data_IF_017458884140
#
_entry.id   IF_017458884140
#
_cell.length_a   1.000
_cell.length_b   1.000
_cell.length_c   1.000
_cell.angle_alpha   90.00
_cell.angle_beta   90.00
_cell.angle_gamma   90.00
#
_symmetry.space_group_name_H-M   'P 1'
#
loop_
_entity.id
_entity.type
_entity.pdbx_description
1 polymer ?
#
# COMPACT_ATOMS: atom_id res chain seq x y z
N UNK A 1 51.70 7.38 -13.91
CA UNK A 1 50.53 8.56 -14.31
C UNK A 1 49.95 7.55 -15.79
N UNK A 2 49.26 6.66 -15.99
CA UNK A 2 47.85 7.15 -17.17
C UNK A 2 46.78 7.86 -16.80
N UNK A 3 46.71 8.44 -18.18
CA UNK A 3 45.17 9.17 -18.29
C UNK A 3 43.86 8.52 -19.03
N UNK A 4 43.13 7.82 -18.21
CA UNK A 4 42.46 6.98 -18.23
C UNK A 4 40.98 8.01 -19.33
N UNK A 5 41.24 8.36 -20.53
CA UNK A 5 40.26 8.54 -21.20
C UNK A 5 39.81 7.55 -22.16
N UNK A 6 38.36 7.89 -21.58
CA UNK A 6 37.16 7.48 -22.86
C UNK A 6 36.95 5.94 -23.21
N UNK A 7 35.96 5.07 -22.52
CA UNK A 7 34.60 4.79 -23.13
C UNK A 7 33.98 3.42 -22.46
N UNK A 8 33.17 4.22 -22.10
CA UNK A 8 31.38 3.43 -22.47
C UNK A 8 30.21 4.04 -21.85
N UNK A 9 29.84 4.54 -22.57
CA UNK A 9 28.21 5.16 -22.64
C UNK A 9 27.82 3.72 -22.63
N UNK A 10 27.69 3.17 -21.00
CA UNK A 10 26.63 2.54 -21.21
C UNK A 10 25.30 3.16 -20.59
N UNK A 11 25.18 3.39 -21.83
CA UNK A 11 23.16 3.62 -21.76
C UNK A 11 22.78 3.08 -20.40
N UNK A 12 22.02 4.60 -19.59
CA UNK A 12 21.06 3.41 -18.80
C UNK A 12 19.22 3.36 -19.61
N UNK A 13 19.85 2.36 -20.49
CA UNK A 13 18.48 1.52 -21.19
C UNK A 13 17.49 1.47 -19.77
N UNK A 14 16.42 2.30 -19.37
CA UNK A 14 15.16 1.57 -19.25
C UNK A 14 15.02 0.30 -18.12
N UNK A 15 15.30 0.36 -17.12
CA UNK A 15 14.88 -0.57 -16.10
C UNK A 15 13.61 -0.25 -15.66
N UNK A 16 12.91 -0.59 -16.87
CA UNK A 16 11.38 -0.67 -16.72
C UNK A 16 11.11 -1.15 -14.84
N UNK A 17 10.48 -0.53 -14.47
CA UNK A 17 10.10 -0.81 -13.01
C UNK A 17 8.63 -2.04 -13.86
N UNK A 18 9.05 -3.07 -13.26
CA UNK A 18 8.33 -4.21 -13.62
C UNK A 18 6.67 -4.19 -13.06
N UNK A 19 5.74 -3.95 -13.90
CA UNK A 19 4.36 -3.15 -12.74
C UNK A 19 4.48 -4.61 -11.68
N UNK A 20 4.35 -3.50 -10.34
CA UNK A 20 4.08 -4.87 -9.68
C UNK A 20 2.76 -5.61 -9.42
N UNK A 21 2.96 -6.87 -10.62
CA UNK A 21 1.20 -7.62 -10.37
C UNK A 21 0.36 -7.92 -9.40
N UNK A 22 -0.50 -7.85 -9.31
CA UNK A 22 -1.63 -8.71 -8.30
C UNK A 22 -1.86 -7.46 -7.32
N UNK A 23 -0.94 -6.30 -6.85
CA UNK A 23 -1.47 -5.64 -5.58
C UNK A 23 -2.14 -4.71 -5.72
N UNK A 24 -2.38 -4.51 -6.93
CA UNK A 24 -3.50 -3.22 -7.62
C UNK A 24 -5.02 -3.10 -7.39
N UNK A 25 -5.34 -4.78 -7.66
CA UNK A 25 -6.53 -5.15 -6.89
C UNK A 25 -7.10 -4.54 -6.02
N UNK A 26 -6.78 -4.36 -4.84
CA UNK A 26 -6.77 -4.74 -3.65
C UNK A 26 -7.18 -3.34 -3.49
N UNK A 27 -6.70 -2.09 -4.11
CA UNK A 27 -6.23 -0.95 -3.71
C UNK A 27 -7.64 -0.40 -4.77
N UNK A 28 -8.13 -0.94 -5.42
CA UNK A 28 -9.18 -0.47 -6.23
C UNK A 28 -10.44 -0.12 -5.56
N UNK A 29 -10.78 -1.28 -4.57
CA UNK A 29 -12.15 -1.09 -3.59
C UNK A 29 -12.00 0.17 -2.66
N UNK A 30 -12.99 0.98 -2.84
CA UNK A 30 -12.99 2.45 -2.02
C UNK A 30 -13.37 2.36 -0.84
N UNK A 31 -14.05 1.37 -0.25
CA UNK A 31 -14.46 1.12 0.90
C UNK A 31 -13.37 0.48 1.71
N UNK A 32 -13.19 -0.67 1.40
CA UNK A 32 -11.79 -1.22 1.77
C UNK A 32 -10.63 -0.06 2.19
N UNK A 33 -10.24 0.47 1.26
CA UNK A 33 -9.30 1.48 1.24
C UNK A 33 -9.51 2.80 2.43
N UNK A 34 -11.11 3.15 2.66
CA UNK A 34 -11.36 4.27 3.89
C UNK A 34 -11.15 3.02 4.74
N UNK A 35 -11.78 2.41 4.91
CA UNK A 35 -11.65 1.45 6.29
C UNK A 35 -10.04 1.48 6.62
N UNK A 36 -8.79 1.14 6.05
CA UNK A 36 -7.57 0.69 5.92
C UNK A 36 -6.83 2.21 6.29
N UNK A 37 -7.43 3.34 5.67
CA UNK A 37 -6.92 4.44 5.97
C UNK A 37 -7.10 4.92 7.41
N UNK A 38 -8.61 4.77 7.50
CA UNK A 38 -9.16 5.08 8.86
C UNK A 38 -8.37 4.57 10.50
N UNK A 39 -8.25 3.07 10.06
CA UNK A 39 -7.36 2.49 11.33
C UNK A 39 -5.97 2.53 10.75
N UNK A 40 -5.18 3.14 10.12
CA UNK A 40 -3.64 3.36 9.42
C UNK A 40 -3.70 5.19 10.17
N UNK A 41 -4.46 5.93 10.32
CA UNK A 41 -4.28 7.07 10.30
C UNK A 41 -4.65 7.38 12.10
N UNK A 42 -4.21 7.86 12.69
CA UNK A 42 -4.72 8.49 13.95
C UNK A 42 -5.80 9.55 13.81
N UNK A 43 -6.55 9.07 14.84
CA UNK A 43 -8.02 9.76 15.58
C UNK A 43 -7.71 11.34 15.25
N UNK A 44 -7.32 11.73 15.84
CA UNK A 44 -6.85 13.18 16.02
C UNK A 44 -6.52 13.97 14.80
N UNK A 45 -5.68 12.93 13.77
CA UNK A 45 -5.65 13.58 12.40
C UNK A 45 -6.60 13.91 11.99
N UNK A 46 -7.64 12.81 11.66
CA UNK A 46 -9.24 12.64 11.16
C UNK A 46 -9.85 13.73 11.85
N UNK A 47 -9.88 14.31 13.07
CA UNK A 47 -10.80 15.24 13.75
C UNK A 47 -10.62 16.04 13.15
N UNK A 48 -9.11 16.97 13.01
CA UNK A 48 -9.06 18.28 12.56
C UNK A 48 -8.73 18.09 10.89
N UNK A 49 -8.60 17.48 10.40
CA UNK A 49 -8.26 17.58 8.87
C UNK A 49 -9.88 17.13 7.82
N UNK A 50 -10.05 15.73 8.17
CA UNK A 50 -11.00 15.08 7.58
C UNK A 50 -10.29 13.69 6.48
N UNK A 51 -10.86 12.85 6.52
CA UNK A 51 -10.30 11.58 5.68
C UNK A 51 -10.31 12.02 4.53
N UNK A 52 -11.45 12.72 3.82
CA UNK A 52 -11.29 12.93 2.38
C UNK A 52 -10.34 13.95 1.77
N UNK A 53 -9.95 15.12 2.65
CA UNK A 53 -9.12 15.95 2.65
C UNK A 53 -7.83 15.64 2.88
N UNK A 54 -7.25 14.94 3.25
CA UNK A 54 -6.33 13.62 3.56
C UNK A 54 -5.68 12.97 2.30
N UNK A 55 -7.25 12.57 1.54
CA UNK A 55 -6.52 11.57 0.31
C UNK A 55 -6.44 12.63 -0.88
N UNK A 56 -7.79 13.36 -0.78
CA UNK A 56 -6.75 14.64 -1.83
C UNK A 56 -5.44 15.22 -1.60
N UNK A 57 -5.34 15.74 -0.60
CA UNK A 57 -3.85 16.22 -0.63
C UNK A 57 -2.89 15.48 -0.73
N UNK A 58 -2.58 14.46 -0.47
CA UNK A 58 -1.30 13.26 -0.87
C UNK A 58 -1.28 12.42 -1.96
N UNK A 59 -0.41 12.26 -2.38
CA UNK A 59 -0.20 11.89 -3.77
C UNK A 59 -0.43 10.55 -3.38
N UNK A 60 -1.10 9.48 -4.12
CA UNK A 60 -1.77 7.82 -4.68
C UNK A 60 -0.81 7.34 -4.25
N UNK A 61 0.53 7.22 -4.57
CA UNK A 61 2.02 6.50 -4.28
C UNK A 61 1.75 6.59 -2.91
N UNK A 62 2.00 7.40 -1.79
CA UNK A 62 2.27 7.60 -0.54
C UNK A 62 1.06 6.31 0.32
N UNK A 63 -0.30 6.80 -0.36
CA UNK A 63 -1.31 6.41 0.48
C UNK A 63 -0.99 4.73 0.50
N UNK A 64 -0.85 4.09 -1.05
CA UNK A 64 -0.55 3.02 -1.42
C UNK A 64 0.50 1.99 -0.87
N UNK A 65 1.60 2.98 -0.13
CA UNK A 65 3.04 2.58 0.69
C UNK A 65 2.34 2.40 1.66
N UNK A 66 1.81 3.41 2.64
CA UNK A 66 0.55 3.56 3.75
C UNK A 66 0.18 1.85 3.86
N UNK A 67 -1.14 1.95 2.82
CA UNK A 67 -1.98 1.05 3.02
C UNK A 67 -1.01 -0.93 3.08
N UNK A 68 -0.20 -0.79 2.16
CA UNK A 68 0.63 -2.55 1.93
C UNK A 68 1.54 -2.03 3.40
N UNK A 69 2.42 -1.53 3.89
CA UNK A 69 2.83 -1.53 4.73
C UNK A 69 1.93 -2.09 6.36
N UNK A 70 0.96 -1.06 6.41
CA UNK A 70 0.08 -1.49 7.61
C UNK A 70 -0.79 -3.03 7.58
N UNK A 71 -1.37 -3.05 6.65
CA UNK A 71 -1.68 -4.61 6.25
C UNK A 71 -1.08 -5.53 6.68
N UNK A 72 0.65 -5.75 5.73
CA UNK A 72 1.84 -6.64 5.61
C UNK A 72 2.00 -6.81 7.22
N UNK A 73 2.48 -5.21 7.82
CA UNK A 73 2.58 -5.46 9.15
C UNK A 73 1.70 -6.25 10.41
N UNK A 74 0.96 -5.89 10.55
CA UNK A 74 -0.52 -6.95 11.38
C UNK A 74 -0.77 -8.01 10.77
N UNK A 75 -1.14 -8.64 9.20
CA UNK A 75 -0.22 -9.51 8.89
C UNK A 75 0.40 -10.55 9.66
N UNK A 76 1.88 -10.34 9.47
CA UNK A 76 3.14 -10.63 10.23
C UNK A 76 2.97 -10.96 11.44
N UNK A 77 2.82 -9.86 12.20
CA UNK A 77 2.68 -9.94 13.38
C UNK A 77 1.57 -10.82 14.09
N UNK A 78 0.60 -11.19 13.35
CA UNK A 78 -0.40 -11.84 13.78
C UNK A 78 -0.54 -13.21 13.74
N UNK A 79 0.23 -13.53 12.19
CA UNK A 79 0.13 -15.06 11.93
C UNK A 79 1.89 -15.16 11.76
N UNK A 80 2.69 -14.81 11.85
CA UNK A 80 4.05 -14.98 12.02
C UNK A 80 4.64 -15.25 10.14
N UNK A 81 6.35 -15.97 10.16
CA UNK A 81 6.68 -15.68 9.40
C UNK A 81 6.64 -16.55 8.42
N UNK A 82 5.95 -17.96 8.41
CA UNK A 82 5.39 -18.62 7.37
C UNK A 82 4.33 -18.67 7.72
N UNK A 83 2.83 -17.71 6.87
CA UNK A 83 1.45 -17.84 6.67
C UNK A 83 1.21 -18.83 5.35
N UNK A 84 0.01 -19.44 5.44
CA UNK A 84 -0.68 -19.74 4.68
C UNK A 84 -1.36 -18.74 3.92
N UNK A 85 -1.46 -18.81 2.50
CA UNK A 85 -2.23 -18.18 1.78
C UNK A 85 -3.86 -18.32 1.90
N UNK A 86 -4.24 -18.97 2.69
CA UNK A 86 -5.59 -19.19 3.38
C UNK A 86 -5.91 -17.99 4.41
N UNK A 87 -4.49 -18.48 5.46
CA UNK A 87 -4.82 -17.44 6.20
C UNK A 87 -4.68 -16.16 5.94
N UNK A 88 -3.86 -15.76 4.83
CA UNK A 88 -3.77 -14.12 4.06
C UNK A 88 -5.73 -13.83 4.07
N UNK A 89 -6.38 -14.80 3.49
CA UNK A 89 -7.99 -15.11 3.19
C UNK A 89 -8.30 -14.31 4.66
N UNK A 90 -8.58 -15.40 5.49
CA UNK A 90 -9.27 -14.87 6.67
C UNK A 90 -8.40 -14.10 7.57
N UNK A 91 -7.46 -13.52 7.27
CA UNK A 91 -6.88 -12.17 7.76
C UNK A 91 -7.74 -10.47 6.95
N UNK A 92 -8.33 -11.03 5.81
CA UNK A 92 -9.13 -9.90 5.07
C UNK A 92 -10.42 -10.29 5.07
N UNK A 93 -11.04 -11.22 5.40
CA UNK A 93 -12.42 -11.12 5.54
C UNK A 93 -13.41 -10.37 6.24
N UNK A 94 -12.41 -10.07 7.89
CA UNK A 94 -13.05 -8.91 7.95
C UNK A 94 -13.28 -7.71 7.72
N UNK A 95 -12.46 -7.52 6.76
CA UNK A 95 -12.12 -5.93 6.16
C UNK A 95 -12.82 -5.40 5.34
N UNK A 96 -13.78 -6.72 4.51
CA UNK A 96 -14.39 -6.65 3.64
C UNK A 96 -15.75 -7.19 4.17
N UNK A 97 -15.86 -7.48 5.25
CA UNK A 97 -17.58 -7.56 5.73
C UNK A 97 -17.50 -5.40 6.41
N UNK A 98 -16.80 -4.93 6.69
CA UNK A 98 -16.54 -3.65 7.26
C UNK A 98 -16.59 -2.66 6.19
N UNK A 99 -16.40 -3.06 4.67
CA UNK A 99 -16.34 -2.38 3.57
C UNK A 99 -17.66 -2.33 2.69
N UNK A 100 -18.11 -3.53 3.33
CA UNK A 100 -19.68 -3.95 2.93
C UNK A 100 -20.73 -2.49 3.37
N UNK A 101 -20.45 -2.92 4.56
CA UNK A 101 -21.62 -1.31 5.60
C UNK A 101 -21.12 0.11 4.94
N UNK A 102 -19.97 0.24 4.41
CA UNK A 102 -19.86 1.35 4.58
C UNK A 102 -20.07 2.38 2.98
N UNK A 103 -20.73 1.14 1.79
CA UNK A 103 -21.18 1.42 0.96
C UNK A 103 -22.47 1.77 0.94
N UNK A 104 -23.18 1.83 1.65
CA UNK A 104 -25.04 2.64 1.87
C UNK A 104 -24.87 3.94 2.06
#
# INVERSE_FOLDING_TARGET
MPCFSRTSSRSLSSAARRPVGQGATLWNNKGLRQVVLREALPKLLQEQVGLETIIRNVPASYLRAIFGSYLASRFVYKHGISPSQFAFFEFMTPYFAKAAEEQV
#
